data_IF_020263627874
#
_entry.id   IF_020263627874
#
_cell.length_a   1.000
_cell.length_b   1.000
_cell.length_c   1.000
_cell.angle_alpha   90.00
_cell.angle_beta   90.00
_cell.angle_gamma   90.00
#
_symmetry.space_group_name_H-M   'P 1'
#
loop_
_entity.id
_entity.type
_entity.pdbx_description
1 polymer ?
#
# COMPACT_ATOMS: atom_id res chain seq x y z
N UNK A 1 -24.86 -16.14 -10.66
CA UNK A 1 -24.30 -15.94 -9.93
C UNK A 1 -23.71 -14.41 -9.98
N UNK A 2 -23.69 -13.41 -10.00
CA UNK A 2 -23.17 -11.97 -10.42
C UNK A 2 -22.27 -11.91 -9.80
N UNK A 3 -20.74 -11.91 -10.15
CA UNK A 3 -19.59 -11.58 -9.58
C UNK A 3 -19.76 -9.56 -9.39
N UNK A 4 -20.24 -9.16 -8.16
CA UNK A 4 -20.28 -7.86 -7.58
C UNK A 4 -18.85 -7.40 -7.53
N UNK A 5 -18.24 -7.00 -8.66
CA UNK A 5 -17.40 -5.95 -8.67
C UNK A 5 -17.61 -4.92 -7.66
N UNK A 6 -17.14 -5.17 -5.97
CA UNK A 6 -16.76 -4.17 -5.44
C UNK A 6 -15.60 -2.67 -5.98
N UNK A 7 -16.14 -2.00 -6.13
CA UNK A 7 -15.50 -0.64 -6.39
C UNK A 7 -14.88 -0.13 -4.78
N UNK A 8 -13.49 0.02 -5.15
CA UNK A 8 -12.91 0.04 -3.66
C UNK A 8 -13.13 1.86 -3.58
N UNK A 9 -14.24 2.26 -2.02
CA UNK A 9 -14.45 3.19 -2.34
C UNK A 9 -13.70 4.54 -1.81
N UNK A 10 -14.13 5.93 -2.18
CA UNK A 10 -13.56 6.87 -2.23
C UNK A 10 -13.20 6.81 -0.87
N UNK A 11 -12.17 6.62 -0.21
CA UNK A 11 -11.44 7.60 1.24
C UNK A 11 -12.45 8.69 2.12
N UNK A 12 -12.57 9.01 2.68
CA UNK A 12 -13.10 9.86 3.67
C UNK A 12 -12.33 10.99 3.38
N UNK A 13 -12.54 12.43 2.85
CA UNK A 13 -11.82 13.23 3.50
C UNK A 13 -11.24 13.30 5.41
N UNK A 14 -10.05 12.94 5.19
CA UNK A 14 -9.38 12.38 6.60
C UNK A 14 -9.07 14.53 7.35
N UNK A 15 -9.82 14.62 7.82
CA UNK A 15 -9.31 15.78 8.73
C UNK A 15 -8.54 16.90 8.32
N UNK A 16 -9.09 18.08 8.60
CA UNK A 16 -8.83 18.86 8.56
C UNK A 16 -7.99 19.00 9.71
N UNK A 17 -6.90 18.93 9.79
CA UNK A 17 -5.59 19.11 10.78
C UNK A 17 -5.61 20.59 10.75
N UNK A 18 -6.07 21.22 11.93
CA UNK A 18 -5.80 23.08 12.26
C UNK A 18 -4.42 22.80 12.62
N UNK A 19 -3.77 23.59 12.24
CA UNK A 19 -1.93 24.19 12.46
C UNK A 19 -2.40 24.70 13.14
N UNK A 20 -1.35 24.97 14.53
CA UNK A 20 -1.19 25.58 15.48
C UNK A 20 -1.30 27.24 15.18
N UNK A 21 -2.30 28.32 16.09
CA UNK A 21 -2.03 29.24 16.20
C UNK A 21 -0.70 29.66 16.16
N UNK A 22 -0.04 30.26 15.19
CA UNK A 22 0.83 31.04 15.77
C UNK A 22 0.46 32.72 15.80
N UNK A 23 0.68 33.45 16.87
CA UNK A 23 -0.23 34.64 17.19
C UNK A 23 0.45 35.41 16.34
N UNK A 24 0.31 36.38 15.58
CA UNK A 24 -0.42 37.78 15.87
C UNK A 24 1.03 38.52 14.85
N UNK A 25 1.25 39.34 14.02
CA UNK A 25 0.01 40.63 14.98
C UNK A 25 -1.12 40.75 14.22
N UNK A 26 -1.98 41.34 15.28
CA UNK A 26 -3.29 42.52 15.02
C UNK A 26 -3.15 43.43 13.84
N UNK A 27 -3.39 43.39 12.96
CA UNK A 27 -3.53 44.41 11.76
C UNK A 27 -4.97 44.78 12.03
N UNK A 28 -5.49 45.36 13.51
CA UNK A 28 -6.26 46.57 13.52
C UNK A 28 -7.05 47.18 12.12
N UNK A 29 -7.88 47.26 11.60
CA UNK A 29 -8.49 47.95 10.37
C UNK A 29 -8.96 48.85 10.89
N UNK A 30 -8.16 50.40 10.96
CA UNK A 30 -8.67 51.22 11.00
C UNK A 30 -8.42 52.56 11.71
N UNK A 31 -7.33 52.31 12.14
CA UNK A 31 -6.25 53.65 12.65
C UNK A 31 -5.19 53.75 11.91
N UNK A 32 -5.39 54.10 10.40
CA UNK A 32 -4.73 54.69 9.15
C UNK A 32 -3.96 55.93 10.42
N UNK A 33 -2.88 55.76 11.06
CA UNK A 33 -1.99 56.84 11.09
C UNK A 33 -2.06 57.87 9.94
N UNK A 34 -2.76 58.94 10.06
CA UNK A 34 -2.64 60.34 8.90
C UNK A 34 -1.24 60.12 8.08
N UNK A 35 -1.37 59.89 6.93
CA UNK A 35 -0.15 59.85 6.12
C UNK A 35 0.49 60.35 5.94
N UNK A 36 1.87 61.06 6.30
CA UNK A 36 2.18 62.17 6.42
C UNK A 36 2.33 63.03 4.80
N UNK A 37 1.83 62.60 3.78
CA UNK A 37 0.68 63.10 2.41
C UNK A 37 -0.02 63.96 3.01
N UNK A 38 -1.39 63.19 3.85
CA UNK A 38 -2.48 63.79 4.38
C UNK A 38 -1.91 64.79 4.76
N UNK A 39 -1.08 64.76 5.75
CA UNK A 39 -0.78 65.95 7.18
C UNK A 39 -0.41 67.65 6.20
N UNK A 40 0.68 66.68 5.39
CA UNK A 40 1.05 68.03 4.10
C UNK A 40 0.00 68.63 3.60
N UNK A 41 -1.36 67.68 2.67
CA UNK A 41 -2.01 68.81 2.19
C UNK A 41 -2.86 69.46 3.31
N UNK A 42 -3.13 69.03 4.55
CA UNK A 42 -4.13 69.26 5.33
C UNK A 42 -2.97 71.07 5.56
N UNK A 43 -1.62 70.43 6.00
CA UNK A 43 -0.88 71.70 5.88
C UNK A 43 -1.02 72.75 4.95
N UNK A 44 -0.63 72.68 3.37
CA UNK A 44 -1.32 73.39 2.34
C UNK A 44 -2.56 74.49 2.22
N UNK A 45 -3.97 73.46 2.68
CA UNK A 45 -5.10 73.87 3.09
C UNK A 45 -5.17 75.25 3.79
N UNK A 46 -4.18 75.01 5.25
CA UNK A 46 -4.31 75.72 6.20
C UNK A 46 -3.55 77.13 5.04
N UNK A 47 -2.40 77.18 4.55
CA UNK A 47 -1.72 78.19 4.20
C UNK A 47 -2.41 78.92 2.85
N UNK A 48 -3.02 77.79 2.27
CA UNK A 48 -3.99 78.29 1.02
C UNK A 48 -4.98 79.03 1.94
N UNK A 49 -5.46 79.06 2.98
CA UNK A 49 -6.64 79.80 3.34
C UNK A 49 -6.08 81.03 3.97
N UNK A 50 -4.68 81.12 4.40
CA UNK A 50 -4.09 81.97 4.97
C UNK A 50 -3.67 83.10 3.69
N UNK A 51 -3.33 82.75 2.77
CA UNK A 51 -3.01 83.46 1.27
C UNK A 51 -4.05 84.36 0.96
N UNK A 52 -5.45 83.57 0.80
CA UNK A 52 -6.68 84.13 0.58
C UNK A 52 -6.90 85.14 1.37
N UNK A 53 -6.93 85.10 2.86
CA UNK A 53 -7.38 86.05 4.07
C UNK A 53 -6.51 87.54 3.76
N UNK A 54 -5.16 86.76 3.58
CA UNK A 54 -4.35 88.18 3.04
C UNK A 54 -4.21 88.95 1.72
N UNK A 55 -5.77 88.29 0.55
CA UNK A 55 -5.46 88.68 -0.58
C UNK A 55 -4.63 88.23 -1.30
N UNK A 56 -3.46 87.76 -1.16
CA UNK A 56 -2.51 86.74 -2.45
C UNK A 56 -2.97 85.67 -3.14
N UNK A 57 -3.56 86.14 -4.10
CA UNK A 57 -4.73 85.31 -4.71
C UNK A 57 -3.50 84.42 -5.53
N UNK A 58 -2.25 84.72 -5.93
CA UNK A 58 -1.20 83.96 -7.11
C UNK A 58 -1.02 82.75 -6.07
N UNK A 59 -0.21 83.39 -5.04
CA UNK A 59 0.07 82.55 -3.62
C UNK A 59 -1.08 81.31 -3.61
N UNK A 60 -1.87 81.57 -3.07
CA UNK A 60 -2.92 80.48 -3.15
C UNK A 60 -3.60 79.93 -4.34
N UNK A 61 -3.40 80.32 -5.48
CA UNK A 61 -3.49 79.35 -7.01
C UNK A 61 -2.53 78.33 -7.31
N UNK A 62 -1.19 78.64 -6.84
CA UNK A 62 0.06 78.15 -6.68
C UNK A 62 -0.23 76.90 -5.57
N UNK A 63 -0.20 77.20 -4.45
CA UNK A 63 -0.69 76.29 -3.36
C UNK A 63 -2.22 75.29 -3.50
N UNK A 64 -2.61 75.80 -4.51
CA UNK A 64 -4.22 75.36 -4.57
C UNK A 64 -3.42 74.01 -5.89
N UNK A 65 -3.17 74.51 -6.78
CA UNK A 65 -2.17 73.00 -8.13
C UNK A 65 -1.73 72.11 -7.19
N UNK A 66 -0.85 72.76 -5.85
CA UNK A 66 0.07 71.71 -5.67
C UNK A 66 -0.83 70.86 -5.06
N UNK A 67 -2.06 71.05 -4.01
CA UNK A 67 -2.76 70.08 -3.18
C UNK A 67 -3.33 69.15 -4.00
N UNK A 68 -3.59 69.81 -5.40
CA UNK A 68 -4.37 68.55 -6.62
C UNK A 68 -3.45 67.93 -6.68
N UNK A 69 -2.20 67.88 -7.13
CA UNK A 69 -0.54 66.99 -7.29
C UNK A 69 -0.74 66.16 -6.02
N UNK A 70 -0.77 66.79 -5.10
CA UNK A 70 -0.43 65.96 -3.84
C UNK A 70 -1.70 64.72 -3.84
N UNK A 71 -2.79 65.05 -3.72
CA UNK A 71 -4.10 64.69 -4.16
C UNK A 71 -3.58 63.16 -4.81
N UNK A 72 -3.77 63.34 -6.13
CA UNK A 72 -3.68 62.73 -7.35
C UNK A 72 -2.71 61.45 -6.69
N UNK A 73 -1.14 62.21 -6.74
CA UNK A 73 -0.25 60.84 -6.15
C UNK A 73 -0.11 60.28 -4.99
N UNK A 74 -1.15 61.06 -3.90
CA UNK A 74 -1.68 60.26 -2.93
C UNK A 74 -2.77 59.15 -3.11
N UNK A 75 -3.71 59.20 -3.83
CA UNK A 75 -4.54 57.97 -4.66
C UNK A 75 -4.08 57.08 -5.15
N UNK A 76 -3.37 57.57 -5.99
CA UNK A 76 -2.33 56.47 -7.24
C UNK A 76 -1.51 55.81 -6.01
N UNK A 77 -0.85 56.07 -4.80
CA UNK A 77 -0.15 55.64 -4.07
C UNK A 77 -0.87 54.51 -3.32
N UNK A 78 -2.25 54.89 -2.98
CA UNK A 78 -2.89 54.07 -2.13
C UNK A 78 -3.56 52.86 -2.88
N UNK A 79 -3.75 53.50 -4.28
CA UNK A 79 -4.49 52.05 -5.41
C UNK A 79 -3.25 51.08 -5.98
N UNK A 80 -1.66 51.52 -5.70
CA UNK A 80 -0.41 50.86 -6.46
C UNK A 80 -0.80 50.05 -5.03
N UNK A 81 -0.42 50.40 -3.74
CA UNK A 81 -0.75 49.52 -2.25
C UNK A 81 -1.49 48.35 -2.50
N UNK A 82 -3.22 48.62 -2.83
CA UNK A 82 -4.02 48.06 -2.62
C UNK A 82 -3.60 46.77 -3.54
N UNK A 83 -3.34 47.44 -5.01
CA UNK A 83 -2.93 46.34 -5.96
C UNK A 83 -1.33 44.93 -5.69
N UNK A 84 -0.53 45.94 -4.91
CA UNK A 84 0.92 45.32 -4.67
C UNK A 84 0.12 43.85 -3.99
N UNK A 85 -1.19 44.19 -2.51
CA UNK A 85 -1.44 43.62 -1.78
C UNK A 85 -1.92 42.36 -2.11
N UNK A 86 -3.03 42.49 -3.20
CA UNK A 86 -3.74 41.70 -3.95
C UNK A 86 -2.77 40.64 -4.69
N UNK A 87 -1.48 41.39 -5.11
CA UNK A 87 -0.76 40.68 -6.09
C UNK A 87 -0.12 39.23 -4.61
N UNK A 88 0.19 39.84 -3.85
CA UNK A 88 1.14 39.49 -2.95
C UNK A 88 0.03 38.19 -2.07
N UNK A 89 -1.15 38.21 -1.91
CA UNK A 89 -1.71 37.08 -1.60
C UNK A 89 -1.97 36.35 -2.21
N UNK A 90 -2.73 36.64 -3.36
CA UNK A 90 -2.63 35.90 -4.51
C UNK A 90 -0.90 34.97 -4.69
N UNK A 91 0.03 35.43 -4.65
CA UNK A 91 1.25 34.55 -4.76
C UNK A 91 1.29 33.73 -3.43
N UNK A 92 0.77 34.39 -2.10
CA UNK A 92 1.11 33.42 -1.02
C UNK A 92 0.14 32.49 -1.17
N UNK A 93 -0.74 32.38 -1.23
CA UNK A 93 -1.75 31.42 -1.62
C UNK A 93 -1.67 30.55 -2.93
N UNK A 94 -1.05 31.16 -3.83
CA UNK A 94 -0.50 29.96 -5.53
C UNK A 94 0.61 29.24 -4.64
N UNK A 95 1.45 30.02 -3.77
CA UNK A 95 2.62 29.28 -3.07
C UNK A 95 1.89 28.44 -1.89
N UNK A 96 1.42 28.29 -1.24
CA UNK A 96 0.83 27.96 -0.22
C UNK A 96 0.35 26.26 -0.92
N UNK A 97 -0.47 26.33 -2.18
CA UNK A 97 -1.38 25.64 -2.61
C UNK A 97 -0.46 24.67 -3.54
N UNK A 98 0.59 25.18 -4.40
CA UNK A 98 1.36 24.16 -4.83
C UNK A 98 2.53 23.19 -3.55
N UNK A 99 2.52 24.17 -2.68
CA UNK A 99 3.22 23.56 -1.42
C UNK A 99 2.58 22.18 -0.95
N UNK A 100 1.55 22.34 -0.89
CA UNK A 100 0.01 21.18 0.19
C UNK A 100 0.32 20.29 -1.39
N UNK A 101 0.00 20.46 -2.72
CA UNK A 101 -0.02 19.79 -3.54
C UNK A 101 1.23 18.98 -3.46
N UNK A 102 2.19 19.29 -3.52
CA UNK A 102 3.29 18.36 -3.52
C UNK A 102 3.78 17.39 -2.18
N UNK A 103 3.39 18.23 -1.27
CA UNK A 103 3.04 17.65 0.15
C UNK A 103 2.11 16.33 0.20
N UNK A 104 1.21 16.08 -0.46
CA UNK A 104 0.13 15.01 -0.83
C UNK A 104 0.54 14.59 -1.77
N UNK A 105 1.42 14.54 -2.86
CA UNK A 105 1.70 13.86 -3.87
C UNK A 105 2.88 12.90 -3.46
N UNK A 106 3.60 13.82 -2.20
CA UNK A 106 4.59 13.14 -1.58
C UNK A 106 4.32 12.03 -0.75
N UNK A 107 3.37 11.76 0.38
CA UNK A 107 2.45 11.33 0.65
C UNK A 107 2.04 10.17 0.65
N UNK A 108 1.28 10.37 -0.77
CA UNK A 108 0.70 9.65 -1.19
C UNK A 108 1.10 8.54 -2.07
N UNK A 109 2.56 8.97 -2.63
CA UNK A 109 3.27 7.88 -3.75
C UNK A 109 4.05 7.31 -2.12
N UNK A 110 4.83 7.27 -1.21
CA UNK A 110 4.83 6.59 -0.05
C UNK A 110 4.03 5.73 0.45
N UNK A 111 2.68 6.37 0.30
CA UNK A 111 1.11 5.41 0.97
C UNK A 111 0.88 4.44 -0.04
N UNK A 112 1.22 4.45 -1.54
CA UNK A 112 1.02 3.96 -2.78
C UNK A 112 2.52 2.58 -2.64
N UNK A 113 3.47 3.14 -2.32
CA UNK A 113 4.79 2.24 -2.23
C UNK A 113 4.59 1.01 -1.28
N UNK A 114 4.06 1.34 0.66
CA UNK A 114 4.13 1.24 1.34
C UNK A 114 3.22 0.03 1.22
N UNK A 115 2.18 0.08 0.83
CA UNK A 115 1.02 -0.80 0.07
C UNK A 115 1.59 -1.65 -0.71
N UNK A 116 2.02 -1.38 -1.10
CA UNK A 116 2.53 -2.54 -2.73
C UNK A 116 3.17 -3.68 -2.31
N UNK A 117 4.68 -2.78 -1.38
CA UNK A 117 5.63 -3.85 -0.72
C UNK A 117 5.02 -4.60 0.46
N UNK A 118 3.86 -3.87 1.04
CA UNK A 118 3.05 -4.87 2.15
C UNK A 118 2.47 -6.36 1.32
N UNK A 119 1.86 -5.43 0.33
CA UNK A 119 0.65 -6.49 -0.49
C UNK A 119 1.92 -7.71 -0.84
N UNK A 120 2.97 -7.58 -1.65
CA UNK A 120 4.22 -7.88 -2.04
C UNK A 120 4.49 -9.02 -1.19
N UNK A 121 4.88 -8.75 0.16
CA UNK A 121 5.14 -9.58 1.57
C UNK A 121 4.34 -10.38 1.55
N UNK A 122 2.82 -10.14 1.88
CA UNK A 122 1.92 -10.80 1.90
C UNK A 122 1.76 -12.04 1.20
N UNK A 123 1.64 -11.77 -0.37
CA UNK A 123 1.61 -12.56 -1.74
C UNK A 123 3.15 -13.82 -0.88
N UNK A 124 4.45 -13.50 -1.04
CA UNK A 124 5.05 -14.11 -1.02
C UNK A 124 5.01 -14.93 0.89
N UNK A 125 4.67 -14.59 1.86
CA UNK A 125 4.25 -14.84 3.04
C UNK A 125 3.14 -16.69 2.81
N UNK A 126 2.38 -15.84 1.83
CA UNK A 126 1.26 -17.29 1.25
C UNK A 126 1.84 -17.99 0.39
N UNK A 127 2.75 -17.51 -0.55
CA UNK A 127 3.53 -18.70 -1.28
C UNK A 127 4.21 -19.44 -0.58
N UNK A 128 4.86 -18.91 0.27
CA UNK A 128 5.79 -19.49 1.22
C UNK A 128 5.21 -20.59 2.30
N UNK A 129 4.07 -20.15 2.94
CA UNK A 129 3.03 -21.03 4.02
C UNK A 129 2.45 -22.04 2.82
N UNK A 130 1.55 -22.12 1.36
CA UNK A 130 1.42 -23.37 0.40
C UNK A 130 2.59 -24.07 -0.11
N UNK A 131 3.32 -23.64 0.04
CA UNK A 131 4.93 -24.06 -0.73
C UNK A 131 5.45 -25.24 0.62
N UNK A 132 5.43 -24.76 2.24
CA UNK A 132 5.22 -26.13 3.13
C UNK A 132 4.12 -26.65 3.30
N UNK A 133 2.83 -26.49 3.28
CA UNK A 133 1.88 -26.90 3.40
C UNK A 133 2.09 -28.62 2.31
N UNK A 134 2.21 -28.05 1.41
CA UNK A 134 2.65 -28.99 0.27
C UNK A 134 3.39 -29.26 0.12
N UNK A 135 4.59 -29.49 0.95
CA UNK A 135 5.81 -29.85 1.55
C UNK A 135 5.47 -31.28 2.47
N UNK A 136 4.91 -30.72 3.81
CA UNK A 136 4.30 -31.92 4.29
C UNK A 136 2.98 -32.61 4.19
N UNK A 137 2.64 -32.26 3.39
CA UNK A 137 0.96 -32.68 2.52
C UNK A 137 1.75 -33.94 2.27
N UNK A 138 2.61 -33.93 1.18
CA UNK A 138 4.24 -34.89 0.76
C UNK A 138 4.53 -36.22 1.53
N UNK A 139 4.78 -35.44 2.68
CA UNK A 139 5.67 -36.06 3.25
C UNK A 139 4.93 -37.15 4.17
N UNK A 140 3.40 -36.20 4.81
CA UNK A 140 2.54 -37.28 4.98
C UNK A 140 1.78 -38.31 4.26
N UNK A 141 1.37 -38.30 2.37
CA UNK A 141 1.33 -39.19 1.95
C UNK A 141 2.18 -40.27 1.98
N UNK A 142 3.78 -39.95 1.80
CA UNK A 142 4.81 -40.71 1.84
C UNK A 142 5.07 -41.77 2.72
N UNK A 143 4.87 -41.33 3.54
CA UNK A 143 4.79 -42.07 5.31
C UNK A 143 3.59 -43.01 5.73
N UNK A 144 2.33 -42.20 5.14
CA UNK A 144 1.13 -43.43 5.57
C UNK A 144 1.49 -44.26 3.67
N UNK A 145 1.63 -44.02 2.73
CA UNK A 145 2.05 -45.14 1.84
C UNK A 145 3.55 -46.22 2.57
N UNK A 146 3.86 -45.78 3.36
CA UNK A 146 5.39 -46.89 3.55
C UNK A 146 4.48 -47.45 4.67
N UNK A 147 3.74 -47.31 5.69
CA UNK A 147 2.78 -47.68 6.60
C UNK A 147 2.26 -48.93 6.28
N UNK A 148 1.50 -48.72 5.51
CA UNK A 148 0.66 -49.67 4.90
C UNK A 148 0.78 -50.85 4.20
N UNK A 149 1.46 -51.98 5.38
CA UNK A 149 1.82 -53.12 4.95
C UNK A 149 1.02 -53.73 3.76
N UNK A 150 1.21 -54.58 2.59
CA UNK A 150 0.84 -55.23 1.69
C UNK A 150 0.03 -56.02 2.15
N UNK A 151 -0.96 -56.17 1.23
CA UNK A 151 -1.72 -57.97 1.48
C UNK A 151 -0.99 -58.55 0.99
N UNK A 152 -0.52 -59.99 2.07
CA UNK A 152 -0.09 -61.11 1.39
C UNK A 152 -0.56 -62.03 0.40
N UNK A 153 -0.31 -62.50 -0.65
CA UNK A 153 -1.01 -63.42 -1.47
C UNK A 153 -1.64 -64.62 -0.39
N UNK A 154 -2.65 -65.14 -1.24
CA UNK A 154 -3.39 -66.17 -0.67
C UNK A 154 -2.66 -67.97 -0.49
N UNK A 155 -1.19 -67.48 -1.81
CA UNK A 155 -0.08 -68.52 -2.12
C UNK A 155 0.47 -68.61 -0.83
N UNK A 156 0.80 -67.70 -0.53
CA UNK A 156 2.13 -67.05 0.54
C UNK A 156 1.31 -67.65 2.17
N UNK A 157 -0.01 -67.30 2.45
CA UNK A 157 -0.45 -67.64 3.47
C UNK A 157 -0.97 -69.52 3.55
N UNK A 158 -1.10 -70.08 2.57
CA UNK A 158 -0.96 -71.39 2.05
C UNK A 158 0.60 -71.91 2.22
N UNK A 159 1.37 -71.54 1.85
CA UNK A 159 2.45 -71.97 2.17
C UNK A 159 2.83 -72.10 3.89
N UNK A 160 2.78 -70.35 4.32
CA UNK A 160 2.99 -70.68 5.90
C UNK A 160 2.12 -71.53 6.71
N UNK A 161 0.73 -71.68 6.51
CA UNK A 161 -0.33 -72.87 7.00
C UNK A 161 0.50 -74.31 6.59
N UNK A 162 1.29 -74.57 5.38
CA UNK A 162 1.85 -76.00 5.11
C UNK A 162 3.01 -75.97 5.92
N UNK A 163 4.03 -75.30 6.37
CA UNK A 163 4.95 -74.65 7.08
C UNK A 163 4.50 -75.55 8.46
N UNK A 164 3.67 -74.67 9.03
CA UNK A 164 2.71 -75.27 10.17
C UNK A 164 2.44 -76.70 10.70
N UNK A 165 1.91 -77.25 9.77
CA UNK A 165 1.73 -78.51 9.63
C UNK A 165 2.86 -79.74 9.70
N UNK A 166 3.67 -79.08 8.36
CA UNK A 166 5.26 -80.14 8.53
C UNK A 166 5.93 -79.80 9.75
N UNK A 167 5.78 -78.79 10.38
CA UNK A 167 6.73 -78.26 11.84
C UNK A 167 5.89 -79.08 12.93
N UNK A 168 4.70 -79.37 12.38
CA UNK A 168 3.87 -80.19 13.76
C UNK A 168 4.38 -81.44 13.57
N UNK A 169 3.97 -82.34 12.45
CA UNK A 169 4.60 -83.54 11.93
C UNK A 169 6.26 -83.80 11.81
N UNK A 170 6.59 -82.54 12.29
CA UNK A 170 8.47 -83.18 12.77
C UNK A 170 9.16 -83.56 11.55
N UNK A 171 8.52 -82.84 10.00
CA UNK A 171 9.18 -83.01 8.89
C UNK A 171 10.19 -81.72 8.62
N UNK A 172 10.88 -81.81 9.54
CA UNK A 172 12.21 -80.41 9.76
C UNK A 172 12.26 -80.38 8.19
N UNK A 173 13.43 -81.07 7.50
CA UNK A 173 14.34 -81.20 6.14
C UNK A 173 12.81 -80.59 5.08
N UNK A 174 11.50 -80.85 5.04
CA UNK A 174 10.46 -80.25 4.11
C UNK A 174 10.14 -79.08 4.61
N UNK A 175 10.26 -78.75 5.78
CA UNK A 175 9.94 -77.80 6.65
C UNK A 175 10.63 -76.30 6.41
N UNK A 176 12.14 -76.88 6.40
CA UNK A 176 13.42 -76.27 5.85
C UNK A 176 13.03 -75.96 4.43
N UNK A 177 13.07 -76.30 2.92
CA UNK A 177 12.11 -75.91 2.09
C UNK A 177 11.09 -75.45 1.81
N UNK A 178 9.94 -75.62 2.41
CA UNK A 178 8.82 -74.96 2.55
C UNK A 178 9.51 -73.41 3.19
N UNK A 179 10.22 -73.21 4.25
CA UNK A 179 10.24 -72.16 4.56
C UNK A 179 11.17 -70.94 3.28
N UNK A 180 12.38 -71.67 3.10
CA UNK A 180 12.91 -70.90 2.27
C UNK A 180 12.09 -70.61 1.24
N UNK A 181 11.06 -71.50 0.43
CA UNK A 181 10.17 -70.71 -0.60
C UNK A 181 9.07 -69.88 -0.14
N UNK A 182 8.97 -69.64 1.36
CA UNK A 182 8.17 -68.61 1.79
C UNK A 182 8.82 -67.10 1.86
N UNK A 183 10.28 -67.45 2.50
CA UNK A 183 11.26 -65.92 2.33
C UNK A 183 11.76 -65.49 1.17
N UNK A 184 11.61 -66.22 -0.28
CA UNK A 184 11.82 -66.17 -1.74
C UNK A 184 10.61 -65.56 -1.51
N UNK A 185 9.20 -66.13 -1.97
CA UNK A 185 7.83 -65.43 -2.27
C UNK A 185 7.57 -64.05 -1.68
N UNK A 186 7.96 -64.04 -0.34
CA UNK A 186 7.47 -62.95 0.50
C UNK A 186 8.37 -61.72 -0.05
N UNK A 187 9.79 -62.11 -0.44
CA UNK A 187 10.92 -61.09 -0.97
C UNK A 187 10.31 -60.46 -2.15
N UNK A 188 10.23 -61.42 -3.09
CA UNK A 188 9.19 -61.26 -4.31
C UNK A 188 8.75 -60.15 -4.51
N UNK A 189 7.19 -61.02 -3.72
CA UNK A 189 5.83 -60.08 -3.28
C UNK A 189 6.15 -58.44 -2.84
N UNK A 190 6.73 -58.36 -1.57
CA UNK A 190 7.36 -56.97 -1.28
C UNK A 190 8.26 -56.11 -1.99
N UNK A 191 8.92 -57.02 -3.09
CA UNK A 191 9.29 -55.65 -4.17
C UNK A 191 8.08 -55.54 -5.10
N UNK A 192 7.59 -56.48 -5.30
CA UNK A 192 6.51 -56.33 -6.76
C UNK A 192 5.60 -55.03 -5.64
N UNK A 193 4.77 -55.41 -4.36
CA UNK A 193 4.32 -54.24 -3.88
C UNK A 193 5.29 -53.06 -3.69
N UNK A 194 6.04 -52.81 -3.79
CA UNK A 194 6.90 -51.29 -3.78
C UNK A 194 7.03 -51.00 -4.86
N UNK A 195 7.40 -51.70 -6.23
CA UNK A 195 7.00 -50.97 -7.21
C UNK A 195 5.57 -50.69 -7.71
N UNK A 196 4.65 -51.46 -7.75
CA UNK A 196 3.34 -51.12 -7.82
C UNK A 196 3.05 -49.86 -7.06
N UNK A 197 3.29 -49.72 -5.73
CA UNK A 197 3.25 -48.44 -5.11
C UNK A 197 3.88 -47.37 -5.69
N UNK A 198 5.49 -47.38 -6.12
CA UNK A 198 6.17 -46.36 -6.58
C UNK A 198 5.67 -45.53 -8.25
N UNK A 199 5.07 -46.83 -9.17
CA UNK A 199 4.27 -46.57 -9.93
C UNK A 199 3.01 -45.83 -9.83
N UNK A 200 2.19 -46.29 -9.33
CA UNK A 200 0.55 -45.26 -8.39
C UNK A 200 1.31 -44.19 -8.33
N UNK A 201 2.33 -43.75 -7.62
CA UNK A 201 2.74 -42.25 -6.75
C UNK A 201 3.20 -41.75 -7.99
N UNK A 202 4.33 -42.30 -8.99
CA UNK A 202 4.39 -41.46 -10.18
C UNK A 202 3.26 -41.24 -11.17
N UNK A 203 2.35 -42.02 -11.63
CA UNK A 203 1.02 -41.59 -11.99
C UNK A 203 0.26 -40.77 -11.48
N UNK A 204 -0.03 -40.71 -10.21
CA UNK A 204 -0.48 -39.55 -9.43
C UNK A 204 -0.15 -38.08 -9.45
N UNK A 205 1.50 -38.15 -9.37
CA UNK A 205 1.82 -36.83 -9.58
C UNK A 205 1.85 -36.30 -10.42
N UNK A 206 1.93 -37.06 -11.70
CA UNK A 206 2.37 -36.72 -13.42
C UNK A 206 0.10 -36.27 -13.44
N UNK A 207 -0.40 -36.52 -13.08
CA UNK A 207 -1.77 -36.22 -12.84
C UNK A 207 -2.00 -34.48 -11.83
N UNK A 208 -1.48 -34.65 -11.01
CA UNK A 208 -1.37 -33.58 -10.13
C UNK A 208 -0.88 -32.21 -10.98
N UNK A 209 0.36 -32.80 -11.86
CA UNK A 209 1.02 -31.78 -12.73
C UNK A 209 -0.16 -31.21 -14.32
N UNK A 210 -0.53 -32.08 -14.50
CA UNK A 210 -1.63 -31.63 -15.53
C UNK A 210 -2.43 -30.76 -15.01
N UNK A 211 -2.87 -31.13 -13.94
CA UNK A 211 -4.05 -30.10 -13.29
C UNK A 211 -3.22 -28.91 -12.87
N UNK A 212 -2.30 -29.33 -12.22
CA UNK A 212 -1.45 -27.87 -11.64
C UNK A 212 -1.22 -26.65 -13.05
N UNK A 213 -1.22 -27.43 -14.08
CA UNK A 213 -1.00 -26.59 -15.20
C UNK A 213 -2.19 -26.52 -15.76
N UNK A 214 -3.33 -26.69 -16.01
CA UNK A 214 -4.51 -26.39 -16.38
C UNK A 214 -5.16 -24.94 -15.69
N UNK A 215 -4.89 -24.77 -14.29
CA UNK A 215 -5.31 -24.18 -13.25
C UNK A 215 -4.63 -22.78 -12.87
N UNK A 216 -3.54 -22.31 -14.09
CA UNK A 216 -2.75 -21.38 -13.99
C UNK A 216 -3.10 -20.52 -15.42
N UNK A 217 -4.08 -19.66 -15.41
CA UNK A 217 -4.50 -18.81 -16.51
C UNK A 217 -2.90 -18.05 -16.87
N UNK A 218 -2.60 -17.72 -17.84
CA UNK A 218 -1.71 -16.70 -18.27
C UNK A 218 -1.82 -15.41 -18.15
#
# INVERSE_FOLDING_TARGET
>A
MELVVRSPAPAPPAQAQAAPNSAAPDSQPGRETESGTEMFIRMLEIHQRACEAEGRYIEADSTRRRIIEARVTNENKKREQITSKHIHERLALESQHLADFQQFNEKWTMRIGDNEAQAEAMKNELKEKHMKEMMVQKEKHLSALLEVRPKLSRELLDHRRKLELLAHQKQYLEAEKVKAKIDALEAEELEKAKAVKKEQNAALEEKLLVCATSVLPA
#
